data_IF_811496138124
#
_entry.id   IF_811496138124
#
_cell.length_a   1.000
_cell.length_b   1.000
_cell.length_c   1.000
_cell.angle_alpha   90.00
_cell.angle_beta   90.00
_cell.angle_gamma   90.00
#
_symmetry.space_group_name_H-M   'P 1'
#
loop_
_entity.id
_entity.type
_entity.pdbx_description
1 polymer ?
#
# COMPACT_ATOMS: atom_id res chain seq x y z
N UNK A 1 -10.07 3.36 -0.13
CA UNK A 1 -10.41 4.39 0.55
C UNK A 1 -9.13 5.76 0.97
N UNK A 2 -9.94 6.68 0.52
CA UNK A 2 -9.12 7.89 0.95
C UNK A 2 -9.25 8.48 2.21
N UNK A 3 -8.14 8.68 3.10
CA UNK A 3 -8.50 8.91 4.46
C UNK A 3 -7.96 10.62 4.60
N UNK A 4 -8.95 11.47 4.78
CA UNK A 4 -8.64 12.86 5.26
C UNK A 4 -7.16 13.36 4.34
N UNK A 5 -7.75 13.58 2.98
CA UNK A 5 -7.06 13.59 1.76
C UNK A 5 -5.78 13.59 1.64
N UNK A 6 -4.99 13.12 1.81
CA UNK A 6 -3.54 12.68 2.35
C UNK A 6 -3.25 11.32 2.04
N UNK A 7 -3.95 10.06 2.33
CA UNK A 7 -3.56 8.76 2.10
C UNK A 7 -4.41 7.88 1.43
N UNK A 8 -4.21 6.56 0.62
CA UNK A 8 -4.98 5.92 0.37
C UNK A 8 -4.78 4.67 1.02
N UNK A 9 -6.44 3.53 1.46
CA UNK A 9 -5.84 2.65 2.15
C UNK A 9 -6.39 1.56 0.93
N UNK A 10 -5.50 0.44 0.64
CA UNK A 10 -5.88 -0.15 0.39
C UNK A 10 -6.20 -1.39 0.61
N UNK A 11 -7.77 -1.64 0.93
CA UNK A 11 -8.15 -3.24 2.03
C UNK A 11 -7.75 -4.52 0.83
N UNK A 12 -6.75 -5.52 1.77
CA UNK A 12 -7.05 -6.91 1.26
C UNK A 12 -8.03 -7.77 1.37
N UNK A 13 -8.94 -8.08 0.59
CA UNK A 13 -10.26 -8.39 0.77
C UNK A 13 -10.32 -9.70 0.01
N UNK A 14 -9.74 -11.16 0.17
CA UNK A 14 -9.64 -11.18 1.80
C UNK A 14 -8.14 -10.88 1.77
N UNK A 15 -8.03 -10.51 3.23
CA UNK A 15 -6.48 -10.94 3.74
C UNK A 15 -5.62 -11.49 3.09
N UNK A 16 -4.46 -11.49 2.38
CA UNK A 16 -3.27 -12.12 2.25
C UNK A 16 -2.59 -12.89 3.34
N UNK A 17 -1.93 -14.28 3.37
CA UNK A 17 -0.69 -14.63 4.07
C UNK A 17 0.24 -14.10 3.78
N UNK A 18 1.54 -13.55 4.39
CA UNK A 18 2.84 -13.16 4.37
C UNK A 18 3.36 -14.66 4.13
N UNK A 19 4.62 -14.28 3.27
CA UNK A 19 5.09 -12.99 2.55
C UNK A 19 4.23 -12.59 1.26
N UNK A 20 4.01 -11.73 1.41
CA UNK A 20 3.43 -10.85 -0.13
C UNK A 20 4.98 -9.70 -0.52
N UNK A 21 4.69 -10.03 -1.88
CA UNK A 21 5.68 -8.58 -2.52
C UNK A 21 5.52 -7.04 -2.11
N UNK A 22 3.95 -7.03 -1.82
CA UNK A 22 3.82 -5.10 -1.70
C UNK A 22 4.59 -4.41 -0.71
N UNK A 23 4.42 -4.98 0.36
CA UNK A 23 5.82 -4.71 1.77
C UNK A 23 7.07 -4.43 1.73
N UNK A 24 7.51 -5.28 0.47
CA UNK A 24 9.22 -5.39 0.39
C UNK A 24 9.20 -4.46 -0.37
N UNK A 25 8.60 -4.29 -1.64
CA UNK A 25 8.65 -3.27 -2.62
C UNK A 25 8.64 -1.76 -2.70
N UNK A 26 7.69 -1.48 -1.45
CA UNK A 26 7.38 -0.35 -1.04
C UNK A 26 8.25 -0.06 0.02
N UNK A 27 8.96 -0.91 0.51
CA UNK A 27 10.30 -0.52 1.37
C UNK A 27 11.67 -0.05 0.84
N UNK A 28 11.45 -1.21 0.08
CA UNK A 28 13.22 -1.23 -1.10
C UNK A 28 12.73 0.85 -1.85
N UNK A 29 11.54 0.46 -2.33
CA UNK A 29 11.10 2.29 -2.86
C UNK A 29 11.88 3.46 -2.25
N UNK A 30 11.27 3.35 -0.87
CA UNK A 30 11.70 4.39 0.24
C UNK A 30 13.31 4.54 0.33
N UNK A 31 13.68 3.21 0.23
CA UNK A 31 15.37 2.77 0.92
C UNK A 31 15.93 3.72 -0.63
N UNK A 32 15.86 3.52 -2.08
CA UNK A 32 16.22 3.72 -3.22
C UNK A 32 16.13 5.51 -3.34
N UNK A 33 14.94 5.88 -2.65
CA UNK A 33 15.17 7.62 -2.94
C UNK A 33 13.77 7.66 -3.98
N UNK A 34 13.27 6.46 -4.54
CA UNK A 34 11.95 6.89 -5.77
C UNK A 34 10.54 7.36 -5.23
N UNK A 35 10.80 8.56 -6.16
CA UNK A 35 9.61 9.78 -5.64
C UNK A 35 8.30 9.77 -7.03
N UNK A 36 8.58 9.02 -8.08
CA UNK A 36 7.40 9.13 -9.02
C UNK A 36 6.49 8.29 -8.67
N UNK A 37 5.91 7.74 -7.41
CA UNK A 37 4.95 7.03 -7.18
C UNK A 37 4.37 7.47 -5.95
N UNK A 38 2.68 7.24 -5.78
CA UNK A 38 2.53 7.41 -4.88
C UNK A 38 3.19 7.33 -3.00
N UNK A 39 3.33 8.08 -2.29
CA UNK A 39 4.94 7.94 -1.55
C UNK A 39 3.80 6.53 -0.68
N UNK A 40 5.54 5.67 -0.53
CA UNK A 40 4.37 4.71 0.65
C UNK A 40 4.13 4.62 2.14
N UNK A 41 3.20 4.80 2.52
CA UNK A 41 3.43 4.82 4.03
C UNK A 41 3.62 3.75 4.68
N UNK A 42 2.56 2.74 4.90
CA UNK A 42 2.54 1.57 5.54
C UNK A 42 2.08 0.26 5.22
N UNK A 43 2.50 -0.88 5.61
CA UNK A 43 1.65 -1.80 5.50
C UNK A 43 0.97 -2.67 6.99
N UNK A 44 0.07 -2.73 6.81
CA UNK A 44 -1.21 -3.23 8.13
C UNK A 44 -1.56 -4.67 8.21
N UNK A 45 -0.32 -5.58 8.98
CA UNK A 45 -0.45 -7.01 9.06
C UNK A 45 -1.20 -7.51 10.04
N UNK A 46 -1.73 -8.33 10.64
CA UNK A 46 -2.38 -8.96 11.70
C UNK A 46 -1.96 -10.48 11.68
N UNK A 47 -1.69 -11.15 13.07
CA UNK A 47 -1.35 -12.42 12.82
C UNK A 47 -2.50 -13.01 13.58
N UNK A 48 -2.98 -13.95 13.07
CA UNK A 48 -4.39 -14.99 12.74
C UNK A 48 -4.02 -16.26 13.02
N UNK A 49 -4.28 -17.25 13.86
CA UNK A 49 -3.85 -18.98 14.04
C UNK A 49 -2.14 -18.71 13.89
N UNK A 50 -1.19 -18.02 14.65
CA UNK A 50 0.16 -18.01 14.25
C UNK A 50 0.60 -17.69 12.89
N UNK A 51 -0.30 -17.29 12.03
CA UNK A 51 -0.10 -17.23 10.26
C UNK A 51 0.10 -15.50 10.57
N UNK A 52 1.08 -14.57 10.17
CA UNK A 52 0.60 -13.47 9.45
C UNK A 52 0.02 -13.00 8.61
N UNK A 53 -1.07 -12.16 8.82
CA UNK A 53 -1.90 -11.72 7.10
C UNK A 53 -1.36 -10.30 6.73
N UNK A 54 -1.26 -9.88 5.72
CA UNK A 54 -1.63 -8.76 5.14
C UNK A 54 -2.74 -8.22 5.09
N UNK A 55 -3.01 -6.79 5.80
CA UNK A 55 -4.73 -6.45 5.46
C UNK A 55 -4.63 -5.28 4.73
N UNK A 56 -3.71 -4.67 4.59
CA UNK A 56 -4.17 -3.67 3.59
C UNK A 56 -2.65 -2.80 3.28
N UNK A 57 -2.45 -1.89 2.58
CA UNK A 57 -1.36 -1.05 1.66
C UNK A 57 -2.22 0.23 1.90
N UNK A 58 -0.29 1.36 2.36
CA UNK A 58 -1.08 2.78 2.70
C UNK A 58 -0.37 3.19 1.69
N UNK A 59 -0.66 4.30 0.87
CA UNK A 59 0.12 4.85 0.24
C UNK A 59 -0.55 6.25 0.14
N UNK A 60 0.14 7.80 -0.50
CA UNK A 60 -0.09 8.72 -0.13
C UNK A 60 -1.24 8.83 -1.22
N UNK A 61 -1.91 10.04 -1.15
CA UNK A 61 -3.29 9.81 -1.81
C UNK A 61 -2.69 11.25 -2.78
N UNK A 62 -2.81 11.00 -3.79
CA UNK A 62 -2.24 12.13 -5.55
C UNK A 62 -3.79 13.03 -6.15
N UNK A 63 -3.57 13.99 -5.34
CA UNK A 63 -5.11 15.09 -5.69
C UNK A 63 -4.94 15.10 -7.13
N UNK A 64 -6.25 14.97 -7.80
CA UNK A 64 -6.16 15.01 -9.44
C UNK A 64 -5.80 14.33 -10.13
N UNK A 65 -5.17 13.08 -10.13
CA UNK A 65 -4.65 12.19 -10.70
C UNK A 65 -5.59 11.58 -11.60
N UNK A 66 -5.48 11.08 -12.80
CA UNK A 66 -6.13 10.71 -13.41
C UNK A 66 -5.11 9.34 -13.73
N UNK A 67 -6.23 8.40 -14.11
CA UNK A 67 -5.78 6.98 -14.75
C UNK A 67 -5.12 7.11 -16.23
N UNK A 68 -4.18 6.42 -16.26
CA UNK A 68 -3.45 6.64 -17.38
C UNK A 68 -4.04 5.44 -18.36
N UNK A 69 -5.38 5.19 -17.93
CA UNK A 69 -5.95 4.59 -19.22
C UNK A 69 -7.15 4.95 -19.96
N UNK A 70 -7.29 6.11 -19.10
CA UNK A 70 -8.46 7.19 -19.80
C UNK A 70 -7.63 8.11 -20.76
N UNK A 71 -6.17 8.04 -20.65
CA UNK A 71 -5.59 9.25 -21.64
C UNK A 71 -5.55 8.97 -23.20
#
# INVERSE_FOLDING_TARGET
MVVGERVVVKWLVPPLPMPQPGPEIMAHLVEVGFNETAPPYAALTRVEDGRELLLALVTGYLPEATDGWEW
#
